data_IF_382338051962
#
_entry.id   IF_382338051962
#
_cell.length_a   1.000
_cell.length_b   1.000
_cell.length_c   1.000
_cell.angle_alpha   90.00
_cell.angle_beta   90.00
_cell.angle_gamma   90.00
#
_symmetry.space_group_name_H-M   'P 1'
#
loop_
_entity.id
_entity.type
_entity.pdbx_description
1 polymer ?
#
# COMPACT_ATOMS: atom_id res chain seq x y z
N UNK A 1 -14.44 2.91 -23.72
CA UNK A 1 -14.92 4.25 -22.77
C UNK A 1 -13.56 4.54 -21.51
N UNK A 2 -12.92 6.03 -22.10
CA UNK A 2 -11.77 6.51 -20.87
C UNK A 2 -12.06 6.74 -20.00
N UNK A 3 -11.02 6.19 -18.83
CA UNK A 3 -11.65 6.52 -17.32
C UNK A 3 -12.34 8.18 -16.90
N UNK A 4 -11.07 8.60 -17.84
CA UNK A 4 -12.05 9.95 -17.99
C UNK A 4 -13.02 11.04 -18.05
N UNK A 5 -13.83 9.93 -18.91
CA UNK A 5 -14.95 10.07 -19.58
C UNK A 5 -16.02 9.72 -18.25
N UNK A 6 -15.38 8.54 -17.57
CA UNK A 6 -16.10 8.33 -16.78
C UNK A 6 -16.47 9.17 -15.66
N UNK A 7 -14.91 9.56 -14.88
CA UNK A 7 -14.95 10.75 -13.92
C UNK A 7 -15.27 11.58 -13.89
N UNK A 8 -15.50 12.32 -15.37
CA UNK A 8 -16.15 13.90 -16.03
C UNK A 8 -17.63 13.26 -15.86
N UNK A 9 -18.33 12.20 -16.38
CA UNK A 9 -20.11 11.71 -15.78
C UNK A 9 -19.90 11.97 -14.51
N UNK A 10 -19.15 11.16 -13.56
CA UNK A 10 -19.33 11.09 -12.40
C UNK A 10 -19.62 12.26 -11.21
N UNK A 11 -18.90 13.04 -11.57
CA UNK A 11 -18.61 14.86 -11.51
C UNK A 11 -20.11 15.65 -12.00
N UNK A 12 -20.27 15.61 -13.09
CA UNK A 12 -21.80 15.79 -14.07
C UNK A 12 -23.29 15.35 -13.42
N UNK A 13 -23.15 14.26 -13.00
CA UNK A 13 -24.15 13.35 -11.96
C UNK A 13 -24.01 14.12 -10.55
N UNK A 14 -22.85 14.64 -10.25
CA UNK A 14 -22.74 15.15 -8.67
C UNK A 14 -22.74 14.09 -7.82
N UNK A 15 -21.94 12.67 -8.29
CA UNK A 15 -21.43 11.45 -7.36
C UNK A 15 -20.43 11.99 -6.98
N UNK A 16 -19.78 12.53 -7.38
CA UNK A 16 -18.41 13.10 -6.24
C UNK A 16 -18.47 14.08 -6.45
N UNK A 17 -19.48 14.56 -5.22
CA UNK A 17 -19.52 16.24 -4.84
C UNK A 17 -18.03 16.17 -3.72
N UNK A 18 -17.37 17.64 -3.74
CA UNK A 18 -16.89 17.82 -2.37
C UNK A 18 -18.30 18.25 -1.21
N UNK A 19 -17.63 17.32 0.15
CA UNK A 19 -18.70 17.93 0.85
C UNK A 19 -19.05 19.53 1.28
N UNK A 20 -19.93 20.11 1.70
CA UNK A 20 -20.55 21.38 1.76
C UNK A 20 -20.34 21.45 3.53
N UNK A 21 -20.01 22.80 3.95
CA UNK A 21 -18.96 23.00 4.79
C UNK A 21 -18.00 23.04 5.31
N UNK A 22 -16.74 22.56 4.64
CA UNK A 22 -15.19 23.24 4.62
C UNK A 22 -14.71 21.64 5.66
N UNK A 23 -15.13 21.15 5.56
CA UNK A 23 -14.69 19.89 6.49
C UNK A 23 -14.76 18.43 5.45
N UNK A 24 -13.69 18.64 4.57
CA UNK A 24 -13.18 17.31 3.52
C UNK A 24 -14.08 16.16 3.90
N UNK A 25 -15.29 15.80 2.84
CA UNK A 25 -15.83 14.59 3.49
C UNK A 25 -14.41 13.58 4.20
N UNK A 26 -14.33 12.49 5.00
CA UNK A 26 -13.20 11.91 4.96
C UNK A 26 -13.21 10.87 4.12
N UNK A 27 -12.32 11.65 2.69
CA UNK A 27 -11.85 11.29 1.66
C UNK A 27 -10.64 9.93 2.38
N UNK A 28 -11.48 8.93 1.31
CA UNK A 28 -10.16 7.36 1.27
C UNK A 28 -9.11 7.63 2.20
N UNK A 29 -7.96 8.44 1.88
CA UNK A 29 -7.12 8.96 2.15
C UNK A 29 -6.80 9.73 3.84
N UNK A 30 -7.83 10.43 4.16
CA UNK A 30 -7.72 10.44 5.76
C UNK A 30 -7.65 9.21 6.61
N UNK A 31 -8.27 8.29 6.22
CA UNK A 31 -7.96 6.84 7.48
C UNK A 31 -6.36 6.73 7.07
N UNK A 32 -5.73 6.97 6.18
CA UNK A 32 -3.63 6.37 6.50
C UNK A 32 -3.34 7.49 6.81
N UNK A 33 -3.72 8.49 7.16
CA UNK A 33 -2.66 9.97 8.23
C UNK A 33 -3.60 9.75 9.96
N UNK A 34 -2.70 9.79 10.47
CA UNK A 34 -3.29 10.01 12.19
C UNK A 34 -3.49 11.53 12.15
N UNK A 35 -4.97 11.77 12.32
CA UNK A 35 -4.75 13.34 12.78
C UNK A 35 -5.46 13.72 14.38
N UNK A 36 -4.81 14.60 14.52
CA UNK A 36 -5.32 15.48 15.71
C UNK A 36 -4.50 14.79 17.17
N UNK A 37 -5.15 14.90 18.10
CA UNK A 37 -4.44 14.26 19.31
C UNK A 37 -4.45 12.95 19.50
N UNK A 38 -4.35 12.62 18.20
CA UNK A 38 -3.97 11.14 18.24
C UNK A 38 -3.15 10.43 16.26
N UNK A 39 -1.75 10.20 16.66
CA UNK A 39 -1.23 9.13 17.47
C UNK A 39 -1.67 7.96 18.08
N UNK A 40 -2.81 7.59 17.92
CA UNK A 40 -3.88 6.89 18.79
C UNK A 40 -5.44 6.34 17.84
N UNK A 41 -5.23 6.68 17.17
CA UNK A 41 -6.75 6.47 16.04
C UNK A 41 -6.25 5.20 14.82
N UNK A 42 -7.34 4.16 14.86
CA UNK A 42 -7.41 3.70 13.49
C UNK A 42 -7.14 4.08 12.39
N UNK A 43 -6.19 3.82 11.81
CA UNK A 43 -5.46 4.08 10.20
C UNK A 43 -5.51 2.72 9.60
N UNK A 44 -6.53 2.68 8.27
CA UNK A 44 -5.83 2.05 7.53
C UNK A 44 -4.86 1.23 7.49
N UNK A 45 -3.60 2.35 7.59
CA UNK A 45 -2.21 1.80 7.35
C UNK A 45 -1.04 2.90 8.19
N UNK A 46 -0.07 2.40 8.06
CA UNK A 46 1.35 3.79 8.33
C UNK A 46 1.84 4.18 7.49
N UNK A 47 2.33 5.60 7.39
CA UNK A 47 2.89 6.13 6.36
C UNK A 47 4.49 5.00 5.70
N UNK A 48 5.12 4.38 6.65
CA UNK A 48 5.97 3.05 5.92
C UNK A 48 5.24 2.28 4.98
N UNK A 49 3.95 1.52 5.25
CA UNK A 49 3.03 0.70 4.91
C UNK A 49 2.86 1.30 3.36
N UNK A 50 1.97 2.39 3.09
CA UNK A 50 1.70 3.11 2.35
C UNK A 50 2.82 3.66 1.66
N UNK A 51 3.94 3.98 1.88
CA UNK A 51 5.25 4.28 0.77
C UNK A 51 5.82 3.31 0.45
N UNK A 52 5.71 1.91 1.06
CA UNK A 52 5.77 0.64 0.58
C UNK A 52 5.07 -0.22 -0.43
N UNK A 53 3.52 -0.03 -0.37
CA UNK A 53 2.86 -0.07 -0.80
C UNK A 53 2.55 0.80 -2.61
N UNK A 54 2.69 1.80 -2.70
CA UNK A 54 2.84 2.68 -3.91
C UNK A 54 4.21 2.15 -4.72
N UNK A 55 5.40 1.82 -3.49
CA UNK A 55 6.51 1.98 -4.40
C UNK A 55 6.09 0.47 -5.13
N UNK A 56 5.63 -0.44 -4.49
CA UNK A 56 5.62 -2.27 -5.21
C UNK A 56 4.21 -1.39 -6.68
N UNK A 57 3.69 -1.12 -6.24
CA UNK A 57 2.82 -1.27 -7.66
C UNK A 57 3.34 -0.26 -8.74
N UNK A 58 4.41 0.83 -8.48
CA UNK A 58 5.12 1.67 -9.06
C UNK A 58 5.63 0.56 -10.05
N UNK A 59 6.26 -0.60 -9.24
CA UNK A 59 7.26 -1.28 -9.72
C UNK A 59 6.08 -2.17 -11.01
N UNK A 60 5.71 -2.73 -10.54
CA UNK A 60 4.84 -3.49 -11.22
C UNK A 60 4.26 -2.63 -12.21
N UNK A 61 3.90 -1.63 -12.34
CA UNK A 61 3.22 -0.91 -13.59
C UNK A 61 4.35 -0.38 -14.47
N UNK A 62 5.63 -1.24 -14.39
CA UNK A 62 6.32 -1.55 -15.69
C UNK A 62 6.47 -2.24 -16.03
N UNK A 63 6.21 -3.31 -15.73
CA UNK A 63 5.82 -4.98 -16.57
C UNK A 63 5.01 -4.89 -17.89
N UNK A 64 5.34 -5.11 -18.64
CA UNK A 64 4.73 -5.82 -19.84
C UNK A 64 2.75 -6.31 -19.17
N UNK A 65 1.59 -5.35 -19.73
CA UNK A 65 0.24 -6.12 -18.86
C UNK A 65 0.01 -6.05 -17.78
N UNK A 66 1.07 -5.47 -16.83
CA UNK A 66 0.48 -5.42 -15.31
C UNK A 66 0.51 -3.33 -15.34
N UNK A 67 0.69 -2.54 -16.23
CA UNK A 67 0.91 -0.74 -16.25
C UNK A 67 -1.07 -0.55 -16.48
N UNK A 68 -2.15 -0.81 -15.35
CA UNK A 68 -3.59 -0.62 -15.30
C UNK A 68 -3.52 1.39 -15.61
N UNK A 69 -2.72 1.18 -15.00
CA UNK A 69 -2.53 2.79 -14.28
C UNK A 69 -1.86 4.24 -14.93
N UNK A 70 -1.11 3.90 -16.06
CA UNK A 70 -0.21 4.10 -16.85
C UNK A 70 0.61 4.94 -15.94
N UNK A 71 1.04 4.21 -15.09
CA UNK A 71 2.15 4.30 -14.14
C UNK A 71 2.02 5.53 -13.45
N UNK A 72 1.14 6.58 -13.23
CA UNK A 72 0.44 7.27 -12.44
C UNK A 72 0.38 7.39 -11.30
N UNK A 73 1.39 8.06 -10.44
CA UNK A 73 1.25 7.81 -8.76
C UNK A 73 0.03 7.74 -8.25
N UNK A 74 -1.00 9.00 -8.33
CA UNK A 74 -1.96 9.31 -7.48
C UNK A 74 -3.26 8.21 -7.89
N UNK A 75 -2.92 7.38 -9.59
CA UNK A 75 -3.97 6.15 -9.85
C UNK A 75 -3.45 4.75 -9.21
N UNK A 76 -2.30 4.64 -9.24
CA UNK A 76 -1.73 3.36 -8.72
C UNK A 76 -1.89 3.38 -7.29
N UNK A 77 -1.75 4.94 -6.23
CA UNK A 77 -2.21 4.58 -5.12
C UNK A 77 -3.62 4.70 -4.56
N UNK A 78 -4.83 4.54 -5.89
CA UNK A 78 -5.82 4.02 -5.98
C UNK A 78 -6.20 2.54 -5.46
N UNK A 79 -4.99 2.14 -6.21
CA UNK A 79 -4.71 0.41 -6.50
C UNK A 79 -4.25 -0.05 -4.77
N UNK A 80 -3.32 0.24 -4.56
CA UNK A 80 -2.91 0.73 -2.98
C UNK A 80 -4.20 0.41 -2.20
N UNK A 81 -5.27 1.86 -2.05
CA UNK A 81 -5.86 1.55 -1.33
C UNK A 81 -7.20 0.43 -1.52
N UNK A 82 -7.25 -0.13 -2.02
CA UNK A 82 -8.46 -1.18 -2.50
C UNK A 82 -7.68 -2.28 -1.65
N UNK A 83 -6.21 -2.59 -1.88
CA UNK A 83 -5.81 -3.84 -1.47
C UNK A 83 -6.10 -3.68 0.27
N UNK A 84 -5.71 -2.72 0.47
CA UNK A 84 -5.38 -2.12 2.09
C UNK A 84 -7.40 -2.16 2.71
N UNK A 85 -8.24 -1.75 1.92
CA UNK A 85 -9.40 -1.77 2.64
C UNK A 85 -9.81 -3.38 2.08
N UNK A 86 -9.24 -4.29 1.42
CA UNK A 86 -9.55 -5.73 1.56
C UNK A 86 -8.92 -6.43 2.81
N UNK A 87 -7.81 -6.12 2.62
CA UNK A 87 -6.92 -6.72 4.65
C UNK A 87 -5.85 -5.62 5.03
N UNK A 88 -6.50 -4.94 6.12
CA UNK A 88 -4.95 -4.10 6.44
C UNK A 88 -3.97 -4.87 6.61
N UNK A 89 -3.27 -5.92 6.42
CA UNK A 89 -2.73 -6.42 6.61
C UNK A 89 -1.37 -6.84 5.29
N UNK A 90 -2.41 -6.70 4.25
CA UNK A 90 -2.06 -6.69 2.95
C UNK A 90 -0.83 -7.02 2.76
N UNK A 91 -0.26 -5.59 2.56
CA UNK A 91 1.37 -5.31 2.21
C UNK A 91 2.19 -5.49 3.13
N UNK A 92 1.77 -5.69 4.39
CA UNK A 92 2.42 -6.14 5.34
C UNK A 92 3.08 -7.91 5.11
N UNK A 93 2.25 -8.14 4.60
CA UNK A 93 2.19 -9.66 4.81
C UNK A 93 3.00 -9.62 2.87
N UNK A 94 2.51 -8.95 1.72
CA UNK A 94 3.19 -9.19 0.91
C UNK A 94 4.86 -9.08 0.77
N UNK A 95 5.30 -8.06 1.81
CA UNK A 95 6.93 -7.76 1.85
C UNK A 95 7.49 -8.80 2.86
N UNK A 96 6.52 -9.26 3.50
CA UNK A 96 7.54 -10.85 3.71
C UNK A 96 7.78 -11.98 2.82
N UNK A 97 6.69 -11.86 1.78
CA UNK A 97 6.56 -13.21 1.10
C UNK A 97 7.52 -12.05 -0.32
N UNK A 98 7.54 -10.97 -0.61
CA UNK A 98 8.59 -10.95 -1.83
C UNK A 98 9.80 -11.19 -1.03
N UNK A 99 10.06 -10.61 0.23
CA UNK A 99 11.73 -10.50 0.99
C UNK A 99 11.93 -12.13 1.53
N UNK A 100 10.83 -13.07 1.18
CA UNK A 100 11.16 -14.83 1.23
C UNK A 100 12.02 -15.26 -0.11
N UNK A 101 11.01 -14.63 -1.39
CA UNK A 101 11.33 -14.83 -2.74
C UNK A 101 12.66 -14.42 -3.09
N UNK A 102 13.08 -12.88 -2.86
CA UNK A 102 14.33 -12.39 -2.88
C UNK A 102 15.88 -13.11 -2.30
N UNK A 103 15.30 -13.46 -1.00
CA UNK A 103 16.39 -14.60 -0.42
C UNK A 103 16.35 -15.75 -1.26
N UNK A 104 15.62 -16.71 -1.35
CA UNK A 104 15.24 -17.87 -1.61
C UNK A 104 15.63 -17.71 -3.34
N UNK A 105 15.67 -16.69 -4.34
CA UNK A 105 16.63 -16.70 -5.35
C UNK A 105 18.07 -16.43 -4.98
N UNK A 106 17.93 -15.46 -3.95
CA UNK A 106 19.75 -15.03 -3.98
C UNK A 106 20.50 -16.32 -3.65
N UNK A 107 19.82 -17.19 -3.11
CA UNK A 107 20.69 -18.84 -2.36
C UNK A 107 20.50 -19.62 -4.16
N UNK A 108 19.49 -19.63 -4.51
CA UNK A 108 19.27 -20.30 -5.29
C UNK A 108 20.79 -19.96 -6.72
N UNK A 109 21.13 -18.66 -7.09
CA UNK A 109 21.83 -18.22 -7.97
C UNK A 109 23.27 -17.95 -7.05
N UNK A 110 23.37 -18.61 -5.85
CA UNK A 110 24.80 -18.66 -5.47
C UNK A 110 25.27 -16.98 -5.13
N UNK A 111 24.60 -16.12 -5.34
CA UNK A 111 25.19 -14.67 -4.66
C UNK A 111 26.21 -14.52 -3.58
N UNK A 112 26.96 -13.82 -3.62
CA UNK A 112 27.39 -13.76 -2.84
C UNK A 112 27.37 -13.45 -1.07
N UNK A 113 28.09 -14.26 -0.07
CA UNK A 113 27.67 -14.17 1.22
C UNK A 113 26.77 -12.43 1.57
N UNK A 114 27.62 -11.29 1.08
CA UNK A 114 26.73 -10.18 1.92
C UNK A 114 25.53 -10.23 1.22
N UNK A 115 25.43 -10.39 0.26
CA UNK A 115 23.70 -10.47 -0.44
C UNK A 115 23.11 -10.75 0.04
N UNK A 116 23.21 -12.30 0.60
CA UNK A 116 22.93 -13.24 0.86
C UNK A 116 22.03 -12.69 2.38
N UNK A 117 23.05 -12.45 3.05
CA UNK A 117 22.58 -11.67 4.57
C UNK A 117 22.00 -10.44 4.20
N UNK A 118 22.22 -9.64 3.40
CA UNK A 118 21.50 -8.32 2.79
C UNK A 118 19.73 -8.73 3.06
N UNK A 119 19.41 -9.85 2.20
CA UNK A 119 18.14 -10.06 2.02
C UNK A 119 17.68 -10.70 3.27
N UNK A 120 18.67 -11.53 3.96
CA UNK A 120 18.37 -11.63 5.16
C UNK A 120 17.53 -11.04 6.30
N UNK A 121 18.37 -9.88 6.53
CA UNK A 121 18.05 -8.90 7.13
C UNK A 121 16.31 -8.09 6.52
N UNK A 122 16.50 -7.69 5.37
CA UNK A 122 14.83 -7.65 4.81
C UNK A 122 14.07 -8.13 5.32
N UNK A 123 14.13 -10.13 5.27
CA UNK A 123 13.21 -10.67 5.80
C UNK A 123 12.71 -10.49 7.11
N UNK A 124 13.74 -10.23 8.14
CA UNK A 124 13.61 -9.78 9.05
C UNK A 124 12.80 -8.72 9.53
N UNK A 125 13.33 -7.81 8.95
CA UNK A 125 12.58 -6.28 8.88
C UNK A 125 11.30 -6.27 8.68
N UNK A 126 10.92 -6.91 7.15
CA UNK A 126 9.96 -7.38 6.97
C UNK A 126 8.68 -8.33 8.06
N UNK A 127 9.39 -9.53 8.41
CA UNK A 127 8.33 -10.09 9.49
C UNK A 127 8.23 -9.17 10.89
N UNK A 128 8.96 -8.60 11.50
CA UNK A 128 8.62 -7.96 11.89
C UNK A 128 7.90 -6.67 11.91
N UNK A 129 7.96 -5.79 10.98
CA UNK A 129 6.63 -5.34 10.47
C UNK A 129 4.96 -5.85 10.27
N UNK A 130 5.30 -6.92 9.98
CA UNK A 130 3.88 -7.71 10.19
C UNK A 130 3.18 -8.60 11.64
N UNK A 131 4.82 -8.18 12.29
CA UNK A 131 4.22 -8.73 13.60
C UNK A 131 3.54 -7.63 14.46
N UNK A 132 4.27 -6.23 14.31
CA UNK A 132 3.74 -4.79 14.73
C UNK A 132 2.30 -4.78 14.48
N UNK A 133 1.84 -5.02 13.01
CA UNK A 133 0.47 -4.84 12.60
C UNK A 133 -0.23 -5.91 12.66
N UNK A 134 0.16 -7.10 12.66
CA UNK A 134 -0.48 -8.33 13.52
C UNK A 134 -1.13 -8.09 14.96
N UNK A 135 -0.07 -7.27 15.77
CA UNK A 135 -0.45 -6.96 17.44
C UNK A 135 -1.70 -5.89 17.31
N UNK A 136 -1.75 -5.01 16.36
CA UNK A 136 -2.45 -3.35 16.07
C UNK A 136 -3.87 -4.16 15.45
N UNK A 137 -3.79 -5.09 15.37
CA UNK A 137 -5.46 -5.59 14.23
C UNK A 137 -6.14 -6.49 15.45
N UNK A 138 -4.99 -7.11 16.33
CA UNK A 138 -5.34 -8.04 17.66
C UNK A 138 -5.87 -7.17 18.82
N UNK A 139 -5.48 -5.89 19.16
CA UNK A 139 -5.83 -5.29 19.99
C UNK A 139 -6.73 -4.27 19.14
N UNK A 140 -7.28 -4.34 18.11
CA UNK A 140 -8.32 -3.68 17.65
C UNK A 140 -9.87 -4.68 17.44
N UNK A 141 -9.68 -5.59 18.03
CA UNK A 141 -10.78 -6.93 17.68
C UNK A 141 -11.71 -6.93 19.28
#
# INVERSE_FOLDING_TARGET
>A
MKVLEVIKRLLERKVLEPSSDGQPAPLVINDFLPTGRFRRNKTLGHTWEWSYALAVELEHGRDRGMNVTMNHPLLTGLVVLAHLSEDRLYYARLMVMESEGELFNAQLEKQPRTVVLEQLRKLETAKGRLAERIAEKLADA
#
